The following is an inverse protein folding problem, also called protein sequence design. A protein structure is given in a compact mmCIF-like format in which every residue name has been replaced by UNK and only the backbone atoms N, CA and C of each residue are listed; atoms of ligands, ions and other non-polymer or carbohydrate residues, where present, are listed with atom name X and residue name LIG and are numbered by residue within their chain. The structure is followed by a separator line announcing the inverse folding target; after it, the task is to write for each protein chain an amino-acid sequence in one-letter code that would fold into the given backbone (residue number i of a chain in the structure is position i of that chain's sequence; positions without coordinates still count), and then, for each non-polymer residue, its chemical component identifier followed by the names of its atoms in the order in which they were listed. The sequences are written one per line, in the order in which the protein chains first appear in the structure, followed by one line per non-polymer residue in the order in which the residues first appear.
data_IF_798040299223
#
_entry.id   IF_798040299223
#
_cell.length_a   1.000
_cell.length_b   1.000
_cell.length_c   1.000
_cell.angle_alpha   90.00
_cell.angle_beta   90.00
_cell.angle_gamma   90.00
#
_symmetry.space_group_name_H-M   'P 1'
#
loop_
_entity.id
_entity.type
_entity.pdbx_description
1 polymer ?
#
# COMPACT_ATOMS: atom_id res chain seq x y z
N UNK A 1 2.81 8.39 -2.61
CA UNK A 1 2.17 8.81 -4.03
C UNK A 1 2.70 9.96 -3.84
N UNK A 2 3.24 11.10 -5.47
CA UNK A 2 3.53 12.50 -5.28
C UNK A 2 1.90 13.33 -5.35
N UNK A 3 2.67 14.07 -5.07
CA UNK A 3 1.25 15.41 -5.13
C UNK A 3 1.41 15.83 -6.58
N UNK A 4 -0.50 15.66 -7.13
CA UNK A 4 -0.63 16.00 -8.64
C UNK A 4 -0.04 17.92 -8.44
N UNK A 5 -0.08 18.34 -7.50
CA UNK A 5 -0.47 20.23 -7.82
C UNK A 5 0.93 20.61 -7.40
N UNK A 6 2.12 20.25 -6.86
CA UNK A 6 3.22 20.91 -6.85
C UNK A 6 4.50 19.54 -6.57
N UNK A 7 4.33 18.41 -7.07
CA UNK A 7 5.29 17.51 -7.33
C UNK A 7 6.02 16.70 -6.32
N UNK A 8 5.55 17.30 -4.76
CA UNK A 8 5.92 17.05 -3.67
C UNK A 8 6.17 15.43 -3.33
N UNK A 9 6.45 14.27 -3.16
CA UNK A 9 7.06 13.06 -3.05
C UNK A 9 6.11 13.06 -1.93
N UNK A 10 6.52 13.69 -0.89
CA UNK A 10 5.80 13.45 1.01
C UNK A 10 4.12 13.62 0.40
N UNK A 11 3.27 12.93 1.04
CA UNK A 11 1.90 12.81 1.15
C UNK A 11 1.41 11.93 1.89
N UNK A 12 0.75 12.17 3.13
CA UNK A 12 -0.14 11.70 3.92
C UNK A 12 -1.61 11.21 3.70
N UNK A 13 -1.80 10.16 4.14
CA UNK A 13 -3.39 9.42 4.35
C UNK A 13 -3.76 10.05 5.16
N UNK A 14 -4.78 10.69 4.88
CA UNK A 14 -6.30 11.53 5.82
C UNK A 14 -7.51 10.22 6.67
N UNK A 15 -8.01 9.62 4.98
CA UNK A 15 -8.90 9.19 5.15
C UNK A 15 -9.24 7.94 4.09
N UNK A 16 -9.69 6.56 4.73
CA UNK A 16 -9.62 5.43 3.30
C UNK A 16 -11.36 5.02 3.38
N UNK A 17 -11.76 4.88 2.24
CA UNK A 17 -13.15 4.26 2.18
C UNK A 17 -12.96 2.94 1.60
N UNK A 18 -13.06 2.02 2.17
CA UNK A 18 -13.05 0.42 2.10
C UNK A 18 -14.07 0.11 1.34
N UNK A 19 -14.66 -0.39 0.00
CA UNK A 19 -15.48 -0.73 -0.90
C UNK A 19 -14.86 -1.60 -1.67
N UNK A 20 -15.63 -2.31 -2.87
CA UNK A 20 -15.31 -2.70 -4.24
C UNK A 20 -13.90 -1.92 -4.86
N UNK A 21 -13.45 -1.03 -3.89
CA UNK A 21 -12.75 -0.55 -4.45
C UNK A 21 -12.36 0.35 -3.13
N UNK A 22 -10.61 0.13 -2.89
CA UNK A 22 -10.30 1.38 -2.37
C UNK A 22 -9.51 2.65 -2.10
N UNK A 23 -10.66 3.41 -2.02
CA UNK A 23 -10.08 4.84 -2.67
C UNK A 23 -9.62 5.18 -0.72
N UNK A 24 -8.48 6.23 -1.27
CA UNK A 24 -7.78 7.13 0.10
C UNK A 24 -7.92 8.59 -0.57
N UNK A 25 -8.31 9.30 0.74
CA UNK A 25 -7.75 10.90 0.30
C UNK A 25 -6.37 11.26 1.08
N UNK A 26 -5.68 11.69 0.30
CA UNK A 26 -4.80 12.40 0.74
C UNK A 26 -5.04 13.70 0.92
N UNK A 27 -3.11 14.22 1.53
CA UNK A 27 -3.01 15.48 1.83
C UNK A 27 -1.79 15.85 1.84
N UNK A 28 -1.00 16.94 0.50
CA UNK A 28 -0.19 17.28 0.65
C UNK A 28 0.68 18.08 1.94
N UNK A 29 1.91 17.39 2.04
CA UNK A 29 2.59 18.09 3.22
C UNK A 29 3.54 19.49 3.12
N UNK A 30 3.45 19.57 1.58
CA UNK A 30 3.87 21.15 1.30
C UNK A 30 3.05 22.06 0.94
N UNK A 31 1.57 21.64 0.07
CA UNK A 31 1.40 22.47 -0.91
C UNK A 31 -0.26 22.82 0.07
N UNK A 32 -0.19 21.45 1.18
CA UNK A 32 -1.76 21.57 1.84
C UNK A 32 -2.74 21.32 0.95
N UNK A 33 -2.81 21.20 -0.20
CA UNK A 33 -4.13 20.93 -0.95
C UNK A 33 -4.20 18.97 -1.21
N UNK A 34 -5.69 18.34 -0.63
CA UNK A 34 -6.35 17.27 -0.73
C UNK A 34 -6.64 17.18 -2.32
N UNK A 35 -6.59 15.38 -2.51
CA UNK A 35 -6.52 14.74 -3.49
C UNK A 35 -7.14 13.44 -3.17
N UNK A 36 -7.58 12.38 -4.02
CA UNK A 36 -8.22 11.25 -3.93
C UNK A 36 -7.76 10.55 -4.63
N UNK A 37 -7.29 9.44 -4.30
CA UNK A 37 -6.43 7.85 -5.50
C UNK A 37 -7.34 6.94 -4.76
N UNK A 38 -7.41 6.00 -6.09
CA UNK A 38 -8.07 4.78 -6.10
C UNK A 38 -6.93 3.97 -6.11
N UNK A 39 -6.96 2.32 -5.54
CA UNK A 39 -6.09 1.58 -5.40
C UNK A 39 -6.70 0.28 -6.04
N UNK A 40 -5.77 -0.30 -6.88
CA UNK A 40 -5.96 -1.76 -7.45
C UNK A 40 -5.63 -2.85 -6.74
N UNK A 41 -6.43 -3.59 -6.56
CA UNK A 41 -5.74 -5.08 -5.66
C UNK A 41 -5.45 -5.68 -7.40
N UNK A 42 -4.03 -5.98 -7.32
CA UNK A 42 -3.52 -6.83 -7.91
C UNK A 42 -3.59 -8.44 -7.74
N UNK A 43 -4.52 -9.22 -8.17
CA UNK A 43 -4.91 -10.66 -7.87
C UNK A 43 -3.83 -11.51 -8.60
N UNK A 44 -2.69 -11.61 -7.79
CA UNK A 44 -1.65 -12.73 -8.70
C UNK A 44 -1.93 -13.63 -9.05
N UNK A 45 -1.92 -14.73 -10.33
CA UNK A 45 -2.35 -15.66 -10.82
C UNK A 45 -2.51 -16.59 -9.11
N UNK A 46 -3.03 -17.66 -8.57
CA UNK A 46 -3.40 -18.76 -7.69
C UNK A 46 -2.52 -20.36 -8.36
N UNK A 47 -1.09 -19.59 -8.41
CA UNK A 47 -0.33 -20.33 -8.60
C UNK A 47 0.73 -20.95 -7.90
N UNK A 48 0.24 -22.25 -7.56
CA UNK A 48 0.65 -23.09 -6.23
C UNK A 48 1.68 -22.71 -5.81
N UNK A 49 2.98 -22.79 -6.67
CA UNK A 49 4.34 -22.45 -6.87
C UNK A 49 4.32 -20.83 -6.37
N UNK A 50 4.17 -20.31 -6.55
CA UNK A 50 4.55 -18.48 -6.24
C UNK A 50 3.71 -18.26 -4.56
N UNK A 51 2.39 -18.90 -4.65
CA UNK A 51 2.22 -18.97 -2.90
C UNK A 51 3.17 -19.30 -2.11
N UNK A 52 3.65 -21.09 -2.34
CA UNK A 52 4.33 -21.11 -2.00
C UNK A 52 5.57 -20.35 -1.28
N UNK A 53 6.43 -19.95 -2.07
CA UNK A 53 7.47 -19.12 -2.21
C UNK A 53 6.99 -17.87 -1.17
N UNK A 54 6.01 -17.22 -1.39
CA UNK A 54 5.53 -15.91 -0.69
C UNK A 54 5.26 -16.53 0.93
N UNK A 55 4.59 -17.69 0.95
CA UNK A 55 4.36 -18.25 2.47
C UNK A 55 5.81 -18.45 3.11
N UNK A 56 6.79 -18.69 2.58
CA UNK A 56 8.02 -19.81 3.12
C UNK A 56 8.70 -17.99 3.79
N UNK A 57 8.69 -16.80 2.34
CA UNK A 57 9.30 -15.96 3.38
C UNK A 57 8.79 -15.54 4.45
N UNK A 58 7.07 -15.45 3.84
CA UNK A 58 6.77 -14.88 5.38
C UNK A 58 6.69 -15.30 7.00
N UNK A 59 6.88 -16.62 6.31
CA UNK A 59 7.33 -17.87 7.87
C UNK A 59 9.13 -17.50 8.12
N UNK A 60 9.72 -17.58 7.16
CA UNK A 60 11.09 -16.98 7.29
C UNK A 60 11.36 -15.32 8.15
N UNK A 61 10.46 -14.60 7.65
CA UNK A 61 10.31 -13.35 8.10
C UNK A 61 10.10 -13.38 10.04
N UNK A 62 8.94 -13.94 10.30
CA UNK A 62 8.51 -14.12 11.30
C UNK A 62 9.07 -15.28 12.36
N UNK A 63 10.34 -16.34 11.59
CA UNK A 63 11.39 -16.54 12.52
C UNK A 63 12.46 -15.69 12.79
N UNK A 64 12.73 -14.53 12.09
CA UNK A 64 13.86 -13.71 12.46
C UNK A 64 13.34 -12.80 13.30
N UNK A 65 12.35 -12.68 13.41
CA UNK A 65 11.32 -11.69 14.46
C UNK A 65 11.46 -12.13 15.97
N UNK A 66 11.19 -13.65 15.80
CA UNK A 66 10.57 -14.40 17.58
C UNK A 66 12.26 -14.47 17.86
N UNK A 67 13.60 -14.88 17.07
CA UNK A 67 14.47 -14.93 17.75
C UNK A 67 15.87 -13.78 18.56
N UNK A 68 15.20 -13.00 18.74
CA UNK A 68 15.75 -11.76 19.19
C UNK A 68 15.10 -11.41 20.39
#
# INVERSE_FOLDING_TARGET
MICPFCSNVKTSVVATIKGLENRRFRRCNKCNKTFETSEKVLIKPLDFDYLNNEYKEFVEEEKDKNDI
#
